data_IF_370577634820
#
_entry.id   IF_370577634820
#
_cell.length_a   1.000
_cell.length_b   1.000
_cell.length_c   1.000
_cell.angle_alpha   90.00
_cell.angle_beta   90.00
_cell.angle_gamma   90.00
#
_symmetry.space_group_name_H-M   'P 1'
#
loop_
_entity.id
_entity.type
_entity.pdbx_description
1 polymer ?
#
# COMPACT_ATOMS: atom_id res chain seq x y z
N UNK A 1 -6.51 36.98 7.05
CA UNK A 1 -5.80 36.27 7.93
C UNK A 1 -6.93 35.14 7.70
N UNK A 2 -6.67 34.29 7.16
CA UNK A 2 -7.59 33.20 7.20
C UNK A 2 -7.06 32.42 9.04
N UNK A 3 -7.79 32.47 10.09
CA UNK A 3 -7.50 31.94 11.04
C UNK A 3 -7.62 30.52 10.85
N UNK A 4 -6.57 29.53 10.48
CA UNK A 4 -6.02 27.92 10.43
C UNK A 4 -7.23 27.93 11.96
N UNK A 5 -7.96 27.38 12.32
CA UNK A 5 -8.63 27.06 13.42
C UNK A 5 -7.68 26.09 13.69
N UNK A 6 -7.13 26.13 15.15
CA UNK A 6 -6.18 25.11 15.58
C UNK A 6 -7.10 23.65 15.64
N UNK A 7 -6.65 23.10 15.14
CA UNK A 7 -7.56 21.43 15.64
C UNK A 7 -7.83 21.02 16.22
N UNK A 8 -8.76 19.95 16.91
CA UNK A 8 -8.88 20.06 18.21
C UNK A 8 -7.73 18.89 18.57
N UNK A 9 -7.60 18.83 19.89
CA UNK A 9 -6.53 17.79 20.00
C UNK A 9 -6.81 16.38 19.84
N UNK A 10 -7.85 15.75 19.47
CA UNK A 10 -8.26 14.87 19.14
C UNK A 10 -8.40 14.64 17.97
N UNK A 11 -8.56 15.89 16.91
CA UNK A 11 -7.98 15.52 15.52
C UNK A 11 -6.82 15.61 14.93
N UNK A 12 -5.96 16.17 16.00
CA UNK A 12 -4.44 16.26 15.23
C UNK A 12 -3.69 15.39 16.08
N UNK A 13 -4.65 14.33 17.36
CA UNK A 13 -3.57 13.26 17.43
C UNK A 13 -3.82 12.60 16.17
N UNK A 14 -5.45 11.81 15.74
CA UNK A 14 -5.62 11.12 14.27
C UNK A 14 -4.95 11.19 13.36
N UNK A 15 -4.48 12.60 12.83
CA UNK A 15 -3.86 12.54 12.05
C UNK A 15 -2.21 12.58 12.12
N UNK A 16 -1.93 12.36 13.58
CA UNK A 16 -0.54 11.65 13.93
C UNK A 16 -0.08 10.48 13.65
N UNK A 17 -1.38 9.83 13.76
CA UNK A 17 -1.02 8.18 13.54
C UNK A 17 -1.65 7.72 12.29
N UNK A 18 -2.27 8.70 11.30
CA UNK A 18 -3.07 8.19 9.96
C UNK A 18 -1.89 8.57 9.39
N UNK A 19 -1.90 7.29 8.05
CA UNK A 19 -0.91 7.01 7.12
C UNK A 19 -1.75 7.42 5.59
N UNK A 20 -1.61 8.75 5.05
CA UNK A 20 -1.61 8.21 3.27
C UNK A 20 -1.43 7.70 2.22
N UNK A 21 -1.82 7.29 1.62
CA UNK A 21 -1.13 6.27 0.66
C UNK A 21 -2.01 6.83 -0.82
N UNK A 22 -0.39 7.21 -1.88
CA UNK A 22 -1.10 7.23 -3.11
C UNK A 22 -0.73 6.67 -4.27
N UNK A 23 -1.23 5.73 -4.93
CA UNK A 23 -0.41 5.11 -6.03
C UNK A 23 -1.40 5.24 -7.10
N UNK A 24 -0.51 5.18 -8.44
CA UNK A 24 -0.77 5.22 -9.58
C UNK A 24 -0.71 3.58 -9.99
N UNK A 25 -2.19 3.23 -11.13
CA UNK A 25 -2.35 1.70 -11.17
C UNK A 25 -2.23 1.27 -12.52
N UNK A 26 -1.52 0.53 -13.10
CA UNK A 26 -1.44 0.08 -14.62
C UNK A 26 -1.55 -1.67 -14.57
N UNK A 27 -2.56 -1.47 -16.03
CA UNK A 27 -3.66 -0.91 -16.46
C UNK A 27 -4.59 -0.28 -15.04
N UNK A 28 -5.35 0.32 -15.76
CA UNK A 28 -6.64 1.05 -15.11
C UNK A 28 -7.38 -0.23 -14.83
N UNK A 29 -8.88 0.17 -13.37
CA UNK A 29 -9.46 -1.11 -13.88
C UNK A 29 -10.91 -0.63 -14.63
N UNK A 30 -11.19 -1.57 -15.02
CA UNK A 30 -12.31 -1.13 -16.51
C UNK A 30 -13.69 -1.46 -16.33
N UNK A 31 -14.00 -2.15 -15.07
CA UNK A 31 -15.47 -2.28 -14.29
C UNK A 31 -15.63 -2.48 -12.78
N UNK A 32 -16.60 -1.95 -12.32
CA UNK A 32 -16.97 -2.45 -11.50
C UNK A 32 -16.74 -3.10 -10.16
N UNK A 33 -17.21 -4.01 -11.16
CA UNK A 33 -16.32 -5.39 -9.83
C UNK A 33 -14.69 -5.24 -9.83
N UNK A 34 -14.09 -4.73 -10.67
CA UNK A 34 -12.41 -4.59 -10.84
C UNK A 34 -12.13 -3.57 -9.58
N UNK A 35 -12.52 -2.56 -9.26
CA UNK A 35 -12.56 -1.58 -8.50
C UNK A 35 -13.12 -1.95 -7.06
N UNK A 36 -14.87 -2.73 -6.86
CA UNK A 36 -14.94 -3.09 -5.80
C UNK A 36 -13.63 -4.17 -5.02
N UNK A 37 -13.60 -4.72 -5.92
CA UNK A 37 -12.21 -5.98 -5.75
C UNK A 37 -11.08 -5.46 -5.47
N UNK A 38 -10.30 -4.50 -5.75
CA UNK A 38 -9.29 -3.40 -5.30
C UNK A 38 -9.58 -2.45 -3.87
N UNK A 39 -10.99 -2.15 -3.70
CA UNK A 39 -11.09 -1.50 -2.46
C UNK A 39 -11.00 -2.52 -1.36
N UNK A 40 -11.83 -3.76 -1.66
CA UNK A 40 -11.55 -4.63 -0.33
C UNK A 40 -10.31 -4.92 -0.04
N UNK A 41 -9.54 -5.73 -1.12
CA UNK A 41 -7.93 -5.77 -1.00
C UNK A 41 -7.16 -4.68 -0.09
N UNK A 42 -7.91 -3.64 -0.44
CA UNK A 42 -6.88 -2.00 0.56
C UNK A 42 -7.59 -2.01 1.69
N UNK A 43 -8.93 -2.60 2.31
CA UNK A 43 -9.18 -2.51 3.71
C UNK A 43 -8.14 -4.35 4.35
N UNK A 44 -8.20 -4.63 3.63
CA UNK A 44 -7.09 -6.13 4.24
C UNK A 44 -5.74 -5.76 5.04
N UNK A 45 -5.12 -4.30 4.17
CA UNK A 45 -3.87 -3.98 4.50
C UNK A 45 -4.05 -3.09 5.84
N UNK A 46 -4.47 -2.35 6.39
CA UNK A 46 -5.27 -2.10 7.68
C UNK A 46 -6.59 -1.36 7.19
N UNK A 47 -6.72 -0.95 8.34
CA UNK A 47 -8.13 -0.12 8.63
C UNK A 47 -8.22 1.18 7.74
N UNK A 48 -9.16 1.28 6.74
CA UNK A 48 -8.93 2.47 6.04
C UNK A 48 -10.40 3.32 5.84
N UNK A 49 -10.34 4.70 6.52
CA UNK A 49 -11.43 5.73 6.66
C UNK A 49 -11.26 6.43 5.43
N UNK A 50 -10.43 6.27 3.98
CA UNK A 50 -11.20 6.90 2.82
C UNK A 50 -10.40 6.10 1.96
N UNK A 51 -11.00 5.54 0.72
CA UNK A 51 -10.39 5.08 -0.51
C UNK A 51 -10.96 6.26 -1.83
N UNK A 52 -10.63 6.65 -2.40
CA UNK A 52 -11.06 7.71 -3.85
C UNK A 52 -9.99 7.08 -4.96
N UNK A 53 -10.39 7.46 -5.72
CA UNK A 53 -9.80 7.04 -7.45
C UNK A 53 -10.05 7.89 -8.23
N UNK A 54 -8.93 8.36 -8.56
CA UNK A 54 -9.00 10.00 -9.60
C UNK A 54 -8.30 9.48 -10.78
N UNK A 55 -9.39 9.51 -12.41
CA UNK A 55 -8.66 9.01 -13.23
C UNK A 55 -8.70 10.11 -14.08
N UNK A 56 -7.36 10.30 -14.40
CA UNK A 56 -7.14 11.63 -15.70
C UNK A 56 -6.14 11.03 -17.10
N UNK A 57 -7.03 11.46 -18.47
CA UNK A 57 -6.28 10.96 -19.35
C UNK A 57 -4.80 11.23 -19.72
N UNK A 58 -4.49 12.56 -18.62
CA UNK A 58 -2.78 12.89 -19.13
C UNK A 58 -1.76 12.31 -17.74
N UNK A 59 -2.35 11.37 -16.41
CA UNK A 59 -1.69 11.21 -15.40
C UNK A 59 -1.81 9.56 -15.24
N UNK A 60 -2.64 9.29 -16.23
CA UNK A 60 -3.57 7.41 -15.69
C UNK A 60 -4.77 7.95 -14.03
N UNK A 61 -4.77 6.36 -13.89
CA UNK A 61 -5.69 6.13 -13.08
C UNK A 61 -4.95 6.16 -11.46
N UNK A 62 -5.37 6.75 -10.54
CA UNK A 62 -4.86 6.54 -9.25
C UNK A 62 -5.81 5.95 -8.44
N UNK A 63 -5.25 5.44 -6.84
CA UNK A 63 -6.10 5.45 -5.76
C UNK A 63 -5.08 6.40 -4.23
N UNK A 64 -6.01 6.72 -3.69
CA UNK A 64 -5.91 7.77 -2.80
C UNK A 64 -6.51 6.67 -1.75
N UNK A 65 -5.53 6.84 -0.04
CA UNK A 65 -6.11 5.89 0.44
C UNK A 65 -5.77 6.55 2.16
N UNK A 66 -6.69 6.45 2.48
CA UNK A 66 -5.80 7.19 4.21
C UNK A 66 -6.07 5.90 5.09
N UNK A 67 -5.23 5.11 5.91
CA UNK A 67 -4.84 4.23 6.84
C UNK A 67 -4.57 4.74 8.10
N UNK A 68 -5.60 3.77 9.22
CA UNK A 68 -5.39 3.94 10.56
C UNK A 68 -4.89 2.72 11.15
N UNK A 69 -4.10 2.30 10.65
CA UNK A 69 -3.12 1.06 11.02
C UNK A 69 -2.73 1.21 12.81
N UNK A 70 -2.81 2.23 13.13
CA UNK A 70 -3.19 2.20 15.13
C UNK A 70 -4.10 1.62 15.39
N UNK A 71 -4.82 0.95 14.50
CA UNK A 71 -6.88 0.67 15.24
C UNK A 71 -6.98 -0.43 14.60
N UNK A 72 -8.20 -0.94 15.20
CA UNK A 72 -9.00 -2.17 14.56
C UNK A 72 -10.05 -1.47 13.62
N UNK A 73 -10.30 -0.48 13.85
CA UNK A 73 -11.51 0.14 13.25
C UNK A 73 -11.23 1.88 12.28
N UNK A 74 -11.86 2.11 11.31
CA UNK A 74 -11.86 3.28 10.86
C UNK A 74 -12.20 4.50 11.78
N UNK A 75 -12.07 5.53 11.98
CA UNK A 75 -12.04 7.00 12.60
C UNK A 75 -13.76 7.30 12.21
N UNK A 76 -14.27 6.67 11.42
CA UNK A 76 -15.76 7.48 10.74
C UNK A 76 -16.81 6.29 11.79
N UNK A 77 -15.87 5.22 11.68
CA UNK A 77 -17.39 4.34 12.45
C UNK A 77 -17.21 4.48 14.11
N UNK A 78 -16.19 5.62 14.50
CA UNK A 78 -16.53 6.46 15.66
C UNK A 78 -17.06 7.46 16.01
N UNK A 79 -17.50 8.06 15.05
CA UNK A 79 -18.14 9.07 15.33
C UNK A 79 -19.44 8.87 15.98
N UNK A 80 -19.77 7.86 16.19
CA UNK A 80 -21.11 7.65 17.42
C UNK A 80 -21.20 8.38 18.23
N UNK A 81 -22.25 8.83 18.85
CA UNK A 81 -22.28 9.59 20.03
C UNK A 81 -21.80 9.32 21.96
N UNK A 82 -20.95 8.12 21.81
CA UNK A 82 -20.51 7.59 22.14
C UNK A 82 -18.98 7.91 22.87
N UNK A 83 -18.71 9.31 23.11
CA UNK A 83 -17.52 9.81 23.11
C UNK A 83 -16.49 9.34 24.23
N UNK A 84 -17.03 8.46 25.30
CA UNK A 84 -15.96 7.89 26.16
C UNK A 84 -15.28 6.54 26.45
N UNK A 85 -15.78 5.78 25.03
CA UNK A 85 -15.12 4.68 24.53
C UNK A 85 -13.56 5.04 23.49
N UNK A 86 -13.43 6.23 23.63
CA UNK A 86 -12.45 6.18 22.46
C UNK A 86 -11.03 6.34 23.12
N UNK A 87 -9.84 6.29 23.25
CA UNK A 87 -8.54 6.43 23.56
C UNK A 87 -8.33 5.16 24.72
N UNK A 88 -8.47 3.93 24.88
CA UNK A 88 -7.10 3.53 25.46
C UNK A 88 -6.14 3.80 24.23
N UNK A 89 -5.15 4.64 25.39
CA UNK A 89 -4.19 5.05 24.41
C UNK A 89 -3.04 3.80 24.61
N UNK A 90 -2.63 3.43 22.93
CA UNK A 90 -1.84 2.22 22.85
C UNK A 90 -0.86 3.73 22.83
N UNK A 91 0.73 2.93 23.58
CA UNK A 91 1.56 3.87 23.63
C UNK A 91 2.46 3.86 22.52
N UNK A 92 2.80 5.77 22.61
CA UNK A 92 3.27 6.47 21.70
C UNK A 92 4.46 5.43 20.91
N UNK A 93 5.23 4.59 21.40
CA UNK A 93 6.12 3.79 21.23
C UNK A 93 5.40 2.76 20.45
N UNK A 94 4.83 1.77 20.53
CA UNK A 94 3.96 0.79 19.84
C UNK A 94 3.46 1.77 18.33
N UNK A 95 2.91 2.64 18.56
CA UNK A 95 2.29 3.66 17.74
C UNK A 95 3.49 3.63 16.65
N UNK A 96 4.45 4.20 16.83
CA UNK A 96 5.54 4.62 15.51
C UNK A 96 6.36 3.24 15.37
N UNK A 97 6.40 2.00 16.17
CA UNK A 97 7.02 0.57 15.19
C UNK A 97 5.55 0.37 14.60
N UNK A 98 4.52 0.37 15.10
CA UNK A 98 3.41 -0.48 14.00
C UNK A 98 3.38 0.52 12.80
N UNK A 99 3.46 2.24 12.81
CA UNK A 99 3.01 3.06 11.66
C UNK A 99 4.22 3.14 10.42
N UNK A 100 5.83 2.42 11.23
CA UNK A 100 7.11 2.32 10.27
C UNK A 100 7.17 1.02 9.44
N UNK A 101 6.28 -0.12 10.46
CA UNK A 101 6.07 -1.16 9.66
C UNK A 101 5.17 -1.16 8.50
N UNK A 102 4.08 -0.64 8.79
CA UNK A 102 2.84 -0.38 7.77
C UNK A 102 3.52 1.07 6.65
N UNK A 103 4.49 1.60 6.84
CA UNK A 103 4.95 2.72 5.51
C UNK A 103 5.96 1.57 4.86
N UNK A 104 6.77 0.70 5.25
CA UNK A 104 7.64 -0.27 4.56
C UNK A 104 6.84 -1.66 4.05
N UNK A 105 6.06 -1.98 4.23
CA UNK A 105 4.60 -2.65 3.97
C UNK A 105 4.25 -2.19 2.35
N UNK A 106 3.29 -0.93 2.41
CA UNK A 106 3.37 0.22 1.99
C UNK A 106 3.93 0.44 0.65
N UNK A 107 5.26 0.65 0.95
CA UNK A 107 6.60 1.17 -0.16
C UNK A 107 6.88 -0.40 -0.96
N UNK A 108 6.70 -1.71 -0.33
CA UNK A 108 7.23 -2.79 -0.66
C UNK A 108 6.04 -3.36 -1.82
N UNK A 109 4.92 -2.35 -2.46
CA UNK A 109 3.85 -3.98 -2.79
C UNK A 109 4.04 -3.13 -4.31
N UNK A 110 4.31 -4.12 -4.97
CA UNK A 110 4.68 -3.93 -6.45
C UNK A 110 3.45 -4.48 -7.18
N UNK A 111 2.10 -5.30 -6.78
CA UNK A 111 1.52 -4.92 -7.96
C UNK A 111 0.18 -5.77 -7.38
N UNK A 112 -1.13 -6.31 -7.71
CA UNK A 112 -2.36 -6.63 -7.24
C UNK A 112 -2.90 -7.62 -8.47
N UNK A 113 -2.97 -9.19 -8.34
CA UNK A 113 -4.01 -9.45 -9.04
C UNK A 113 -4.91 -8.70 -9.91
N UNK A 114 -5.10 -9.11 -11.35
CA UNK A 114 -6.74 -8.23 -12.07
C UNK A 114 -7.69 -8.99 -11.50
N UNK A 115 -9.00 -8.48 -11.23
CA UNK A 115 -9.78 -9.04 -10.99
C UNK A 115 -10.64 -10.10 -11.61
N UNK A 116 -10.53 -9.77 -13.66
CA UNK A 116 -10.59 -10.28 -14.52
C UNK A 116 -9.74 -11.80 -15.03
N UNK A 117 -9.05 -11.53 -13.99
CA UNK A 117 -7.44 -12.75 -14.03
C UNK A 117 -7.70 -13.78 -13.29
N UNK A 118 -8.43 -13.32 -11.93
CA UNK A 118 -8.48 -14.46 -11.32
C UNK A 118 -10.15 -14.79 -10.58
N UNK A 119 -11.43 -13.78 -11.33
CA UNK A 119 -12.86 -14.26 -11.02
C UNK A 119 -12.58 -15.70 -11.05
N UNK A 120 -12.77 -16.39 -12.18
CA UNK A 120 -13.12 -17.54 -12.94
C UNK A 120 -12.23 -18.80 -12.18
N UNK A 121 -11.06 -18.07 -11.70
CA UNK A 121 -10.08 -19.35 -11.37
C UNK A 121 -10.27 -20.51 -10.37
N UNK A 122 -10.71 -21.10 -10.07
CA UNK A 122 -10.98 -22.18 -9.14
C UNK A 122 -10.20 -22.38 -7.86
N UNK A 123 -9.36 -22.96 -8.53
CA UNK A 123 -7.80 -22.93 -7.79
C UNK A 123 -7.21 -21.89 -7.07
N UNK A 124 -7.53 -20.67 -7.39
CA UNK A 124 -6.94 -19.80 -6.20
C UNK A 124 -8.44 -19.53 -5.46
N UNK A 125 -9.39 -19.48 -5.99
CA UNK A 125 -10.23 -19.43 -4.88
C UNK A 125 -10.24 -20.58 -3.68
N UNK A 126 -10.06 -21.93 -4.11
CA UNK A 126 -9.79 -22.72 -3.42
C UNK A 126 -8.40 -22.78 -2.53
N UNK A 127 -8.16 -21.79 -2.70
CA UNK A 127 -6.57 -21.85 -1.90
C UNK A 127 -5.67 -23.08 -2.29
N UNK A 128 -5.92 -22.90 -3.59
CA UNK A 128 -5.04 -23.89 -4.02
C UNK A 128 -3.67 -23.85 -4.83
N UNK A 129 -3.80 -22.28 -5.26
CA UNK A 129 -3.23 -21.59 -6.38
C UNK A 129 -2.61 -20.08 -5.35
N UNK A 130 -1.23 -20.21 -5.96
CA UNK A 130 -0.57 -19.03 -5.49
C UNK A 130 0.14 -18.53 -6.78
N UNK A 131 -0.10 -17.14 -7.17
CA UNK A 131 0.01 -16.97 -8.05
C UNK A 131 1.46 -15.71 -8.37
N UNK A 132 2.45 -15.93 -9.29
CA UNK A 132 3.39 -15.20 -9.40
C UNK A 132 3.56 -14.21 -9.84
N UNK A 133 4.40 -12.94 -9.49
CA UNK A 133 4.63 -11.81 -10.91
C UNK A 133 5.74 -12.40 -11.39
N UNK A 134 5.57 -13.61 -12.70
CA UNK A 134 6.60 -13.03 -13.52
C UNK A 134 7.01 -11.64 -14.41
N UNK A 135 7.94 -11.53 -14.37
CA UNK A 135 8.28 -10.42 -14.90
C UNK A 135 9.84 -10.58 -15.53
N UNK A 136 10.57 -9.64 -16.14
CA UNK A 136 11.76 -9.35 -16.51
C UNK A 136 11.90 -7.81 -16.53
N UNK A 137 13.33 -7.89 -16.18
CA UNK A 137 14.32 -6.54 -15.99
C UNK A 137 14.97 -5.95 -16.89
N UNK A 138 14.38 -4.85 -16.52
CA UNK A 138 15.02 -3.88 -17.75
C UNK A 138 16.58 -3.16 -17.83
N UNK A 139 17.67 -3.41 -18.62
CA UNK A 139 18.62 -3.14 -18.67
C UNK A 139 18.89 -2.12 -17.73
N UNK A 140 18.39 -1.19 -17.59
CA UNK A 140 18.39 0.34 -16.00
C UNK A 140 18.66 -0.23 -14.69
N UNK A 141 18.34 -1.24 -14.48
CA UNK A 141 18.36 -1.99 -13.19
C UNK A 141 19.18 -3.30 -13.39
N UNK A 142 19.33 -3.64 -14.00
CA UNK A 142 20.48 -4.85 -14.26
C UNK A 142 20.97 -5.24 -13.12
N UNK A 143 21.92 -4.79 -12.18
CA UNK A 143 22.38 -4.29 -11.21
C UNK A 143 21.54 -5.19 -9.90
N UNK A 144 20.67 -5.14 -10.07
CA UNK A 144 19.17 -5.51 -9.09
C UNK A 144 18.89 -6.68 -9.24
N UNK A 145 19.20 -7.79 -10.46
CA UNK A 145 18.79 -9.37 -10.29
C UNK A 145 19.49 -9.98 -9.57
N UNK A 146 18.66 -10.67 -9.32
CA UNK A 146 18.89 -11.72 -7.62
C UNK A 146 18.84 -11.32 -6.49
N UNK A 147 18.83 -9.32 -6.19
CA UNK A 147 19.00 -8.84 -5.12
C UNK A 147 17.63 -8.76 -3.95
N UNK A 148 16.61 -9.27 -4.85
CA UNK A 148 15.40 -9.01 -4.73
C UNK A 148 14.27 -10.24 -4.61
N UNK A 149 13.52 -10.41 -4.12
CA UNK A 149 12.79 -11.85 -4.31
C UNK A 149 11.00 -10.87 -4.20
N UNK A 150 9.86 -11.28 -4.78
CA UNK A 150 8.51 -11.25 -4.59
C UNK A 150 7.78 -11.78 -3.85
N UNK A 151 7.25 -11.36 -3.48
CA UNK A 151 5.52 -12.41 -2.80
C UNK A 151 4.92 -12.76 -4.00
N UNK A 152 4.38 -14.27 -3.22
CA UNK A 152 3.38 -14.76 -4.23
C UNK A 152 1.86 -14.29 -4.19
N UNK A 153 0.56 -14.19 -4.67
CA UNK A 153 -0.12 -13.29 -4.51
C UNK A 153 -1.20 -14.72 -4.01
N UNK A 154 -2.06 -14.94 -2.96
CA UNK A 154 -3.21 -15.52 -2.62
C UNK A 154 -4.41 -14.59 -2.29
N UNK A 155 -5.49 -15.57 -2.00
CA UNK A 155 -6.68 -14.91 -1.59
C UNK A 155 -6.65 -14.09 -0.54
N UNK A 156 -5.99 -14.34 0.97
CA UNK A 156 -6.06 -13.34 1.69
C UNK A 156 -4.84 -12.52 1.60
N UNK A 157 -3.80 -12.61 0.93
CA UNK A 157 -2.57 -11.51 0.69
C UNK A 157 -2.45 -11.64 -0.47
N UNK A 158 -3.24 -10.78 -1.23
CA UNK A 158 -3.49 -10.34 -2.85
C UNK A 158 -2.33 -9.60 -3.38
N UNK A 159 -1.72 -8.97 -2.70
CA UNK A 159 -1.01 -8.04 -3.05
C UNK A 159 0.69 -8.56 -3.56
N UNK A 160 1.35 -8.07 -4.24
CA UNK A 160 2.92 -8.53 -4.49
C UNK A 160 3.38 -7.61 -4.15
N UNK A 161 4.79 -8.14 -3.26
CA UNK A 161 5.52 -6.89 -2.51
C UNK A 161 7.03 -7.36 -2.78
N UNK A 162 7.99 -6.42 -2.88
CA UNK A 162 9.00 -6.84 -2.60
C UNK A 162 9.85 -6.97 -1.32
N UNK A 163 10.76 -8.60 -1.26
CA UNK A 163 11.26 -8.44 -0.44
C UNK A 163 13.29 -8.38 -0.50
N UNK A 164 13.64 -7.63 0.44
CA UNK A 164 15.06 -7.57 0.20
C UNK A 164 15.60 -8.69 0.95
N UNK A 165 16.69 -9.52 0.10
CA UNK A 165 17.22 -10.49 0.32
C UNK A 165 18.48 -10.24 1.33
N UNK A 166 18.78 -9.09 1.52
CA UNK A 166 19.80 -9.24 2.55
C UNK A 166 19.37 -9.06 3.80
N UNK A 167 18.40 -8.86 4.04
CA UNK A 167 17.33 -8.51 5.71
C UNK A 167 17.29 -10.45 5.79
N UNK A 168 17.11 -11.33 5.14
CA UNK A 168 16.65 -12.78 5.08
C UNK A 168 18.03 -13.56 5.22
N UNK A 169 19.23 -13.47 4.95
CA UNK A 169 20.39 -13.91 5.44
C UNK A 169 21.14 -13.07 5.93
N UNK A 170 21.23 -13.06 7.30
CA UNK A 170 21.93 -12.44 8.03
C UNK A 170 23.27 -12.71 8.52
N UNK A 171 23.87 -12.78 7.36
CA UNK A 171 25.46 -13.26 6.67
C UNK A 171 25.85 -11.68 6.78
N UNK A 172 26.69 -11.80 8.08
CA UNK A 172 27.13 -10.26 7.65
C UNK A 172 29.10 -9.90 7.08
N UNK A 173 28.55 -9.95 6.03
CA UNK A 173 29.66 -9.83 5.07
C UNK A 173 29.79 -8.28 5.02
N UNK A 174 31.28 -8.27 5.81
CA UNK A 174 31.00 -6.73 5.69
C UNK A 174 32.11 -6.02 4.68
N UNK A 175 31.89 -6.49 3.43
CA UNK A 175 33.00 -5.81 2.11
C UNK A 175 32.41 -6.21 1.07
N UNK A 176 30.95 -6.27 0.50
CA UNK A 176 30.39 -6.08 -0.46
C UNK A 176 29.74 -4.46 -0.56
N UNK A 177 29.61 -4.01 -1.59
CA UNK A 177 28.97 -2.68 -1.70
C UNK A 177 27.29 -2.79 -1.66
N UNK A 178 26.95 -2.82 -0.47
CA UNK A 178 25.55 -3.08 -0.16
C UNK A 178 24.47 -2.18 -1.12
N UNK A 179 24.10 -2.49 -2.13
CA UNK A 179 23.23 -1.98 -3.40
C UNK A 179 21.56 -1.66 -2.19
N UNK A 180 21.52 -0.87 -1.62
CA UNK A 180 20.48 -0.66 -1.21
C UNK A 180 19.10 -0.64 -2.89
N UNK A 181 18.21 -1.26 -2.28
CA UNK A 181 17.23 -0.95 -3.82
C UNK A 181 16.49 -0.02 -3.36
N UNK A 182 16.47 0.67 -4.50
CA UNK A 182 15.75 1.79 -4.58
C UNK A 182 13.88 1.00 -5.28
N UNK A 183 13.40 0.81 -4.27
CA UNK A 183 12.05 0.33 -4.63
C UNK A 183 11.28 1.17 -5.89
N UNK A 184 10.96 2.14 -5.85
CA UNK A 184 10.65 3.05 -6.66
C UNK A 184 10.93 2.89 -8.08
N UNK A 185 12.56 2.78 -8.10
CA UNK A 185 13.13 2.60 -9.72
C UNK A 185 12.77 0.82 -9.88
N UNK A 186 13.01 0.12 -9.29
CA UNK A 186 13.12 -1.27 -9.35
C UNK A 186 11.56 -1.37 -9.75
N UNK A 187 10.60 -1.06 -9.32
CA UNK A 187 9.02 -1.02 -9.13
C UNK A 187 8.74 -0.84 -11.37
N UNK A 188 8.84 0.77 -10.87
CA UNK A 188 9.11 1.49 -12.82
C UNK A 188 9.38 0.26 -13.61
N UNK A 189 10.77 -0.27 -13.39
CA UNK A 189 11.80 -0.91 -14.79
C UNK A 189 11.55 -2.70 -14.28
N UNK A 190 10.02 -2.97 -13.68
CA UNK A 190 9.59 -4.49 -14.14
C UNK A 190 8.54 -4.27 -15.21
N UNK A 191 8.89 -5.18 -15.55
CA UNK A 191 7.83 -5.45 -17.20
C UNK A 191 7.16 -6.70 -16.63
N UNK A 192 5.49 -6.76 -16.99
CA UNK A 192 5.05 -7.67 -16.63
C UNK A 192 3.88 -8.18 -18.26
N UNK A 193 2.93 -8.93 -17.30
CA UNK A 193 1.50 -9.03 -18.27
C UNK A 193 0.64 -8.44 -17.55
N UNK A 194 0.20 -7.08 -18.39
CA UNK A 194 -0.49 -6.14 -18.10
C UNK A 194 -2.10 -6.94 -18.31
N UNK A 195 -2.50 -8.51 -18.58
CA UNK A 195 -3.63 -9.02 -18.42
C UNK A 195 -3.77 -9.94 -17.47
N UNK A 196 -2.90 -9.91 -16.68
CA UNK A 196 -2.69 -10.20 -15.15
C UNK A 196 -2.89 -9.91 -14.10
N UNK A 197 -1.93 -8.70 -13.96
CA UNK A 197 -1.74 -7.82 -13.30
C UNK A 197 -2.56 -6.52 -12.88
N UNK A 198 -2.57 -5.60 -12.31
CA UNK A 198 -2.33 -3.80 -11.55
C UNK A 198 -1.09 -4.03 -11.51
N UNK A 199 -0.47 -3.28 -11.55
CA UNK A 199 1.21 -2.57 -11.15
C UNK A 199 0.75 -1.72 -10.72
N UNK A 200 1.12 -1.21 -9.26
CA UNK A 200 1.56 0.23 -9.12
C UNK A 200 2.53 0.89 -9.42
N UNK A 201 2.55 1.73 -10.47
CA UNK A 201 4.20 1.94 -10.99
C UNK A 201 4.45 3.38 -9.89
N UNK A 202 3.49 4.31 -9.16
CA UNK A 202 4.02 5.30 -8.55
C UNK A 202 3.66 4.79 -7.00
N UNK A 203 4.00 5.12 -6.31
CA UNK A 203 3.91 5.41 -4.98
C UNK A 203 4.24 6.32 -4.18
N UNK A 204 3.24 7.05 -3.41
CA UNK A 204 3.47 8.20 -2.64
C UNK A 204 3.00 7.87 -0.70
N UNK A 205 3.48 7.88 -0.39
CA UNK A 205 3.17 8.05 1.32
C UNK A 205 3.11 9.36 2.26
N UNK A 206 2.37 9.19 2.50
CA UNK A 206 2.13 10.98 3.54
C UNK A 206 1.51 10.79 4.80
N UNK A 207 2.71 11.19 5.47
CA UNK A 207 2.63 10.51 6.83
C UNK A 207 2.14 12.25 7.53
N UNK A 208 2.57 13.86 6.83
CA UNK A 208 2.30 15.20 7.35
C UNK A 208 0.45 15.12 7.64
N UNK A 209 0.29 15.57 8.28
CA UNK A 209 -1.22 15.98 9.24
C UNK A 209 -1.50 17.22 7.67
N UNK A 210 -0.85 18.10 7.55
CA UNK A 210 -1.39 18.79 7.03
C UNK A 210 -1.42 18.87 5.29
N UNK A 211 -0.80 17.73 4.92
CA UNK A 211 -0.96 16.71 3.32
C UNK A 211 -1.86 16.32 3.62
N UNK A 212 -2.09 15.45 4.64
CA UNK A 212 -3.47 14.18 4.65
C UNK A 212 -4.44 15.29 4.64
N UNK A 213 -4.77 15.97 5.61
CA UNK A 213 -5.91 17.11 5.63
C UNK A 213 -6.49 18.21 3.97
N UNK A 214 -5.44 18.31 3.17
CA UNK A 214 -5.61 18.57 1.83
C UNK A 214 -5.75 17.88 0.65
N UNK A 215 -5.72 16.49 1.53
CA UNK A 215 -6.31 15.22 0.42
C UNK A 215 -7.78 14.88 0.98
N UNK A 216 -8.21 15.23 1.92
CA UNK A 216 -9.69 15.10 2.33
C UNK A 216 -10.48 16.02 1.39
N UNK A 217 -9.73 17.05 1.12
CA UNK A 217 -10.89 18.32 0.45
C UNK A 217 -11.25 18.02 -1.36
#
# INVERSE_FOLDING_TARGET
MTNKGKLSKTISKYFANTIGFSCRITPPPNTSLELDYLLHNFHKLAPLDNFQTISNSNHGFFINAIYSPCRDESWFKLIKPDENHLFEEIDSKFTNTIKNDFINKLTSLVAIPRYSYIENNKDFQNYKLQIRFDHNIQRSIANYKGKYNLTTSTVDDPFISIINNDNANGTNNDDDDEVSIDYEKLRVNLRHNFQKFHKFDKIEIITNPNRLINRLK
#
